data_IF_248279356985
#
_entry.id   IF_248279356985
#
_cell.length_a   1.000
_cell.length_b   1.000
_cell.length_c   1.000
_cell.angle_alpha   90.00
_cell.angle_beta   90.00
_cell.angle_gamma   90.00
#
_symmetry.space_group_name_H-M   'P 1'
#
loop_
_entity.id
_entity.type
_entity.pdbx_description
1 polymer ?
#
# COMPACT_ATOMS: atom_id res chain seq x y z
N UNK A 1 -29.25 8.87 -34.43
CA UNK A 1 -29.81 8.53 -33.24
C UNK A 1 -29.19 10.30 -32.43
N UNK A 2 -30.48 10.67 -31.82
CA UNK A 2 -30.22 11.81 -30.96
C UNK A 2 -29.57 11.56 -29.72
N UNK A 3 -28.34 12.02 -29.41
CA UNK A 3 -27.94 11.63 -27.68
C UNK A 3 -28.90 11.97 -26.96
N UNK A 4 -29.22 11.38 -25.65
CA UNK A 4 -29.80 11.62 -24.20
C UNK A 4 -28.80 12.72 -23.74
N UNK A 5 -29.57 13.67 -22.60
CA UNK A 5 -28.56 14.76 -21.99
C UNK A 5 -27.33 13.95 -21.45
N UNK A 6 -27.52 12.87 -20.47
CA UNK A 6 -26.12 12.23 -20.18
C UNK A 6 -25.25 11.51 -21.09
N UNK A 7 -25.72 11.35 -22.33
CA UNK A 7 -24.70 11.01 -23.23
C UNK A 7 -24.00 12.28 -24.21
N UNK A 8 -24.90 12.87 -24.08
CA UNK A 8 -24.59 14.62 -24.50
C UNK A 8 -22.99 14.90 -23.76
N UNK A 9 -23.59 14.61 -22.45
CA UNK A 9 -22.73 15.31 -21.41
C UNK A 9 -21.21 14.52 -21.27
N UNK A 10 -21.48 13.24 -21.33
CA UNK A 10 -20.37 11.94 -21.73
C UNK A 10 -19.62 12.13 -22.98
N UNK A 11 -20.04 12.43 -24.03
CA UNK A 11 -19.91 12.52 -25.50
C UNK A 11 -18.46 14.24 -25.11
N UNK A 12 -19.28 14.99 -25.19
CA UNK A 12 -18.66 15.93 -24.67
C UNK A 12 -17.00 16.02 -23.47
N UNK A 13 -17.27 15.11 -22.39
CA UNK A 13 -16.15 15.11 -21.81
C UNK A 13 -15.28 13.93 -22.34
N UNK A 14 -15.46 13.01 -23.10
CA UNK A 14 -14.70 12.35 -23.88
C UNK A 14 -14.05 12.90 -25.03
N UNK A 15 -14.40 14.08 -25.86
CA UNK A 15 -14.01 14.66 -26.68
C UNK A 15 -13.36 15.75 -26.05
N UNK A 16 -13.44 16.42 -25.00
CA UNK A 16 -12.56 16.88 -24.25
C UNK A 16 -11.36 16.37 -23.76
N UNK A 17 -11.07 15.05 -23.07
CA UNK A 17 -10.15 14.28 -22.57
C UNK A 17 -9.53 13.66 -23.28
N UNK A 18 -9.92 13.00 -24.89
CA UNK A 18 -9.63 12.25 -25.99
C UNK A 18 -9.22 12.91 -27.38
N UNK A 19 -10.21 14.15 -27.57
CA UNK A 19 -9.83 14.45 -29.09
C UNK A 19 -9.48 15.45 -28.93
N UNK A 20 -9.97 16.94 -28.45
CA UNK A 20 -9.50 18.29 -28.42
C UNK A 20 -9.57 18.72 -26.49
N UNK A 21 -9.10 19.31 -25.56
CA UNK A 21 -8.81 19.95 -24.72
C UNK A 21 -10.28 21.28 -24.78
N UNK A 22 -10.37 22.11 -26.01
CA UNK A 22 -11.44 23.08 -25.90
C UNK A 22 -13.10 22.81 -25.53
N UNK A 23 -13.37 21.35 -26.21
CA UNK A 23 -14.25 20.81 -25.63
C UNK A 23 -14.88 20.83 -24.37
N UNK A 24 -16.48 21.29 -24.09
CA UNK A 24 -16.41 21.77 -22.28
C UNK A 24 -17.45 20.12 -21.66
N UNK A 25 -16.78 19.84 -21.02
CA UNK A 25 -17.39 18.39 -20.72
C UNK A 25 -17.74 18.83 -18.61
N UNK A 26 -18.62 18.04 -18.13
CA UNK A 26 -18.30 18.32 -16.91
C UNK A 26 -17.22 17.68 -15.94
N UNK A 27 -16.56 18.10 -15.17
CA UNK A 27 -15.47 17.26 -14.95
C UNK A 27 -14.86 16.16 -14.10
N UNK A 28 -16.49 15.79 -13.90
CA UNK A 28 -17.22 14.59 -13.16
C UNK A 28 -17.11 13.70 -14.23
N UNK A 29 -17.26 13.90 -15.31
CA UNK A 29 -17.65 12.94 -16.25
C UNK A 29 -16.08 13.07 -17.34
N UNK A 30 -15.37 13.80 -17.23
CA UNK A 30 -14.09 13.87 -18.46
C UNK A 30 -12.95 12.38 -17.66
N UNK A 31 -12.87 12.21 -18.51
CA UNK A 31 -11.32 11.04 -18.18
C UNK A 31 -10.39 11.66 -17.71
N UNK A 32 -9.40 11.15 -16.61
CA UNK A 32 -8.44 11.95 -15.88
C UNK A 32 -7.09 11.02 -15.70
N UNK A 33 -5.77 11.21 -16.06
CA UNK A 33 -5.01 10.49 -15.77
C UNK A 33 -4.44 10.69 -14.24
N UNK A 34 -4.56 9.94 -13.67
CA UNK A 34 -3.95 9.85 -12.02
C UNK A 34 -2.59 8.98 -11.13
N UNK A 35 -2.37 9.99 -10.75
CA UNK A 35 -1.50 9.55 -10.05
C UNK A 35 -0.34 10.43 -8.59
N UNK A 36 0.26 9.78 -8.22
CA UNK A 36 0.38 10.29 -6.83
C UNK A 36 1.56 11.86 -6.70
N UNK A 37 0.76 12.52 -6.42
CA UNK A 37 1.31 13.83 -6.17
C UNK A 37 0.70 14.64 -4.58
N UNK A 38 1.73 16.06 -4.68
CA UNK A 38 1.07 16.47 -3.23
C UNK A 38 -0.71 17.12 -3.11
N UNK A 39 -1.37 16.13 -2.51
CA UNK A 39 -2.64 16.73 -2.56
C UNK A 39 -3.70 15.63 -3.39
N UNK A 40 -2.83 15.35 -4.18
CA UNK A 40 -3.99 14.35 -5.52
C UNK A 40 -3.32 12.56 -5.30
N UNK A 41 -3.87 12.30 -4.69
CA UNK A 41 -3.62 10.72 -5.05
C UNK A 41 -4.55 9.49 -5.41
N UNK A 42 -4.11 8.67 -5.34
CA UNK A 42 -4.93 6.81 -6.14
C UNK A 42 -6.29 7.00 -4.81
N UNK A 43 -5.91 7.08 -3.56
CA UNK A 43 -6.82 7.66 -2.62
C UNK A 43 -8.10 8.10 -2.59
N UNK A 44 -7.89 9.23 -2.91
CA UNK A 44 -8.89 10.51 -3.10
C UNK A 44 -9.58 10.54 -4.00
N UNK A 45 -9.45 10.25 -4.71
CA UNK A 45 -9.93 9.59 -6.34
C UNK A 45 -11.04 8.53 -5.91
N UNK A 46 -10.27 7.50 -5.62
CA UNK A 46 -11.51 6.46 -5.20
C UNK A 46 -12.31 6.50 -4.14
N UNK A 47 -12.18 7.70 -3.11
CA UNK A 47 -13.22 8.17 -1.86
C UNK A 47 -14.37 8.94 -2.69
N UNK A 48 -14.05 9.59 -3.84
CA UNK A 48 -14.73 10.38 -4.55
C UNK A 48 -15.25 9.91 -5.36
N UNK A 49 -15.44 8.34 -5.98
CA UNK A 49 -16.08 7.86 -6.47
C UNK A 49 -17.56 7.24 -5.45
N UNK A 50 -16.40 6.70 -4.39
CA UNK A 50 -17.12 5.54 -3.60
C UNK A 50 -18.34 6.53 -2.73
N UNK A 51 -17.94 8.08 -2.79
CA UNK A 51 -18.84 9.08 -2.23
C UNK A 51 -20.57 9.29 -3.00
N UNK A 52 -20.22 8.89 -4.52
CA UNK A 52 -21.35 8.99 -5.51
C UNK A 52 -21.72 8.02 -6.16
N UNK A 53 -21.36 6.90 -6.19
CA UNK A 53 -21.54 5.74 -6.20
C UNK A 53 -22.54 5.14 -5.92
N UNK A 54 -23.64 4.36 -6.50
CA UNK A 54 -24.95 3.58 -6.00
C UNK A 54 -24.43 1.93 -5.50
N UNK A 55 -23.48 1.59 -6.23
CA UNK A 55 -22.57 0.59 -6.07
C UNK A 55 -21.16 0.49 -6.27
N UNK A 56 -20.34 -0.46 -5.88
CA UNK A 56 -19.28 -0.28 -6.81
C UNK A 56 -18.88 -2.14 -6.96
N UNK A 57 -17.31 -2.38 -7.57
CA UNK A 57 -16.65 -3.87 -7.85
C UNK A 57 -15.36 -3.40 -8.17
N UNK A 58 -14.91 -4.11 -7.48
CA UNK A 58 -12.96 -4.07 -7.14
C UNK A 58 -12.77 -5.43 -7.67
N UNK A 59 -11.43 -5.02 -8.43
CA UNK A 59 -10.99 -6.35 -9.31
C UNK A 59 -9.41 -6.23 -8.90
N UNK A 60 -9.19 -6.86 -7.99
CA UNK A 60 -7.54 -6.51 -7.29
C UNK A 60 -6.87 -7.04 -7.25
N UNK A 61 -5.67 -7.67 -7.60
CA UNK A 61 -4.51 -8.87 -7.00
C UNK A 61 -4.26 -8.56 -5.49
N UNK A 62 -3.43 -7.57 -5.29
CA UNK A 62 -2.91 -7.29 -4.02
C UNK A 62 -3.59 -6.42 -3.39
N UNK A 63 -3.93 -6.91 -1.85
CA UNK A 63 -4.71 -5.96 -0.82
C UNK A 63 -3.59 -6.14 0.57
N UNK A 64 -3.90 -4.93 1.04
CA UNK A 64 -2.33 -4.43 2.21
C UNK A 64 -3.92 -4.34 3.33
N UNK A 65 -3.09 -4.80 4.53
CA UNK A 65 -4.65 -4.26 5.73
C UNK A 65 -4.19 -2.55 5.93
N UNK A 66 -3.34 -2.44 5.49
CA UNK A 66 -2.88 -0.80 6.08
C UNK A 66 -3.85 0.47 4.89
N UNK A 67 -4.09 -1.08 3.69
CA UNK A 67 -4.88 0.47 2.35
C UNK A 67 -6.07 -0.10 3.17
N UNK A 68 -6.62 -1.19 3.13
CA UNK A 68 -8.03 -1.12 3.81
C UNK A 68 -8.76 -0.91 4.99
N UNK A 69 -8.09 -0.60 5.65
CA UNK A 69 -8.03 0.47 7.08
C UNK A 69 -8.03 1.72 6.68
N UNK A 70 -7.67 2.58 5.54
CA UNK A 70 -8.10 3.68 5.21
C UNK A 70 -9.47 3.48 4.33
N UNK A 71 -9.83 3.13 3.99
CA UNK A 71 -10.97 2.45 3.12
C UNK A 71 -11.75 1.96 4.13
N UNK A 72 -12.01 1.51 5.33
CA UNK A 72 -12.61 0.74 6.28
C UNK A 72 -13.96 1.88 6.60
N UNK A 73 -13.74 3.09 7.23
CA UNK A 73 -14.74 3.56 7.95
C UNK A 73 -15.74 4.27 6.63
N UNK A 74 -14.73 4.38 5.22
CA UNK A 74 -15.68 4.93 4.41
C UNK A 74 -16.69 3.61 3.63
N UNK A 75 -16.13 2.48 3.76
CA UNK A 75 -17.03 1.39 3.34
C UNK A 75 -17.96 1.02 4.33
N UNK A 76 -18.24 1.05 5.63
CA UNK A 76 -18.87 0.96 6.73
C UNK A 76 -19.60 2.49 6.57
N UNK A 77 -19.67 3.59 6.41
CA UNK A 77 -20.99 4.57 6.10
C UNK A 77 -21.69 3.89 4.95
N UNK A 78 -21.10 3.35 3.36
CA UNK A 78 -21.68 2.78 2.78
C UNK A 78 -22.70 1.92 2.67
N UNK A 79 -22.59 1.31 3.33
CA UNK A 79 -22.96 -0.42 4.14
C UNK A 79 -24.32 0.60 4.72
N UNK A 80 -23.89 1.52 5.91
CA UNK A 80 -25.26 2.02 6.73
C UNK A 80 -26.03 3.04 5.52
N UNK A 81 -25.63 3.09 4.14
CA UNK A 81 -26.38 3.61 3.43
C UNK A 81 -27.61 2.59 2.80
N UNK A 82 -27.01 1.64 2.86
CA UNK A 82 -27.70 0.74 1.76
C UNK A 82 -26.37 -0.17 0.62
N UNK A 83 -25.65 1.17 0.58
CA UNK A 83 -24.40 0.52 -0.64
C UNK A 83 -23.73 -0.49 -0.64
N UNK A 84 -24.25 -1.57 -1.73
CA UNK A 84 -23.18 -2.90 -1.65
C UNK A 84 -21.89 -2.74 -2.64
N UNK A 85 -20.87 -3.17 -2.09
CA UNK A 85 -19.84 -3.63 -2.58
C UNK A 85 -19.73 -5.34 -3.54
N UNK A 86 -18.70 -5.42 -3.87
CA UNK A 86 -18.27 -6.35 -4.26
C UNK A 86 -16.29 -6.03 -4.63
N UNK A 87 -15.63 -7.56 -3.96
CA UNK A 87 -14.41 -7.15 -4.01
C UNK A 87 -14.17 -8.87 -4.77
N UNK A 88 -13.31 -8.95 -6.09
CA UNK A 88 -12.86 -9.89 -7.00
C UNK A 88 -11.15 -10.16 -6.62
N UNK A 89 -10.64 -10.82 -5.56
CA UNK A 89 -9.17 -11.02 -5.76
C UNK A 89 -8.46 -12.40 -5.65
N UNK A 90 -7.87 -12.51 -5.22
CA UNK A 90 -7.09 -13.74 -5.65
C UNK A 90 -5.69 -14.20 -4.53
N UNK A 91 -5.39 -15.06 -4.67
CA UNK A 91 -4.20 -15.72 -3.75
C UNK A 91 -2.74 -15.87 -4.74
N UNK A 92 -2.68 -15.21 -5.64
CA UNK A 92 -1.97 -14.99 -6.41
C UNK A 92 -0.17 -14.28 -5.81
N UNK A 93 0.96 -14.92 -5.56
CA UNK A 93 2.10 -15.04 -5.48
C UNK A 93 2.11 -15.14 -3.87
N UNK A 94 0.82 -15.87 -3.38
CA UNK A 94 0.81 -15.24 -1.98
C UNK A 94 0.94 -14.37 -1.35
N UNK A 95 0.68 -13.07 -2.46
CA UNK A 95 0.80 -11.62 -1.47
C UNK A 95 -0.04 -11.43 -0.47
N UNK A 96 -1.23 -11.78 -0.64
CA UNK A 96 -2.11 -10.90 0.38
C UNK A 96 -2.05 -12.05 1.47
N UNK A 97 -1.71 -11.33 2.97
CA UNK A 97 -0.99 -12.25 4.14
C UNK A 97 -3.32 -12.72 4.47
N UNK A 98 -3.51 -13.70 5.38
CA UNK A 98 -4.22 -14.53 5.82
C UNK A 98 -4.98 -13.19 6.57
N UNK A 99 -4.91 -12.49 7.31
CA UNK A 99 -5.20 -11.44 8.47
C UNK A 99 -5.97 -10.43 7.32
N UNK A 100 -5.50 -10.44 5.61
CA UNK A 100 -6.15 -9.06 5.25
C UNK A 100 -7.99 -10.32 4.45
N UNK A 101 -7.67 -11.23 4.43
CA UNK A 101 -8.75 -11.75 4.24
C UNK A 101 -9.94 -12.26 5.39
N UNK A 102 -9.12 -11.83 6.62
CA UNK A 102 -10.44 -12.08 7.83
C UNK A 102 -11.13 -10.31 7.80
N UNK A 103 -10.09 -9.82 7.75
CA UNK A 103 -10.49 -8.54 7.94
C UNK A 103 -11.51 -8.01 6.59
N UNK A 104 -11.51 -8.40 5.11
CA UNK A 104 -12.08 -8.76 3.89
C UNK A 104 -13.40 -9.31 4.44
N UNK A 105 -13.84 -10.16 5.32
CA UNK A 105 -15.06 -10.96 5.78
C UNK A 105 -15.77 -9.96 7.32
N UNK A 106 -15.12 -8.63 7.37
CA UNK A 106 -15.12 -8.02 8.72
C UNK A 106 -16.11 -6.67 7.29
N UNK A 107 -16.07 -6.65 6.54
CA UNK A 107 -17.02 -5.27 6.28
C UNK A 107 -18.56 -6.02 5.55
N UNK A 108 -19.43 -5.30 6.31
CA UNK A 108 -21.01 -5.54 6.09
C UNK A 108 -21.26 -4.77 4.86
N UNK A 109 -22.14 -5.92 4.14
CA UNK A 109 -22.78 -5.21 2.67
C UNK A 109 -21.54 -5.56 1.27
N UNK A 110 -20.10 -5.74 2.02
CA UNK A 110 -19.20 -6.67 0.81
C UNK A 110 -18.95 -8.13 0.33
N UNK A 111 -19.62 -8.13 -0.78
CA UNK A 111 -19.41 -9.65 -0.61
C UNK A 111 -17.81 -9.85 -1.44
N UNK A 112 -17.05 -10.88 -1.11
CA UNK A 112 -15.58 -10.96 -1.64
C UNK A 112 -15.26 -12.16 -1.94
N UNK A 113 -14.83 -12.45 -3.49
CA UNK A 113 -14.62 -13.77 -4.23
C UNK A 113 -13.36 -13.75 -4.37
N UNK A 114 -12.90 -15.52 -4.07
CA UNK A 114 -11.48 -15.56 -4.80
C UNK A 114 -11.51 -15.93 -5.97
N UNK A 115 -10.62 -15.53 -7.05
CA UNK A 115 -10.86 -15.65 -8.28
C UNK A 115 -9.75 -17.04 -8.75
N UNK A 116 -10.10 -18.11 -8.89
CA UNK A 116 -9.14 -19.38 -9.57
C UNK A 116 -9.00 -19.41 -11.33
N UNK A 117 -7.90 -17.81 -11.05
CA UNK A 117 -7.13 -17.40 -12.03
C UNK A 117 -5.96 -17.26 -12.07
N UNK A 118 -5.25 -17.97 -12.73
CA UNK A 118 -3.49 -18.23 -12.88
C UNK A 118 -3.41 -17.28 -13.16
N UNK A 119 -2.20 -16.37 -12.75
CA UNK A 119 -1.66 -14.97 -12.61
C UNK A 119 -2.84 -14.02 -12.26
N UNK A 120 -3.66 -13.98 -11.13
CA UNK A 120 -4.59 -12.82 -11.47
C UNK A 120 -3.41 -11.47 -10.93
N UNK A 121 -3.28 -10.36 -11.82
CA UNK A 121 -2.87 -9.53 -11.61
C UNK A 121 -3.70 -7.83 -12.35
N UNK A 122 -4.96 -8.08 -12.18
CA UNK A 122 -6.11 -6.75 -12.39
C UNK A 122 -5.95 -6.06 -11.23
N UNK A 123 -6.04 -4.75 -11.55
CA UNK A 123 -6.23 -3.89 -10.80
C UNK A 123 -7.18 -2.86 -11.44
N UNK A 124 -8.18 -3.02 -11.39
CA UNK A 124 -9.98 -2.14 -11.74
C UNK A 124 -10.76 -2.39 -10.27
N UNK A 125 -10.84 -0.66 -10.48
CA UNK A 125 -12.76 0.10 -9.66
C UNK A 125 -12.82 0.44 -10.12
N UNK A 126 -14.55 -0.34 -10.07
CA UNK A 126 -15.69 0.17 -10.98
C UNK A 126 -16.33 0.93 -10.16
N UNK A 127 -17.46 1.39 -10.49
CA UNK A 127 -18.40 1.82 -9.21
C UNK A 127 -19.62 2.74 -10.47
N UNK A 128 -20.82 2.07 -9.80
CA UNK A 128 -21.88 2.28 -11.02
C UNK A 128 -22.68 3.26 -10.10
N UNK A 129 -23.37 4.57 -11.18
CA UNK A 129 -24.14 5.61 -10.69
C UNK A 129 -25.44 5.32 -11.48
N UNK A 130 -26.44 4.67 -10.93
CA UNK A 130 -27.35 3.76 -11.76
C UNK A 130 -28.78 5.20 -12.19
N UNK A 131 -28.73 5.77 -11.04
CA UNK A 131 -29.82 7.00 -11.25
C UNK A 131 -29.47 7.79 -12.50
N UNK A 132 -27.65 7.98 -12.80
CA UNK A 132 -27.34 8.65 -13.48
C UNK A 132 -27.03 8.22 -15.16
N UNK A 133 -26.96 7.12 -15.27
CA UNK A 133 -26.91 5.76 -16.39
C UNK A 133 -25.70 5.89 -16.92
N UNK A 134 -24.53 5.83 -16.04
CA UNK A 134 -23.15 5.59 -16.20
C UNK A 134 -22.43 5.06 -15.39
N UNK A 135 -21.02 4.56 -15.63
CA UNK A 135 -20.44 3.65 -14.79
C UNK A 135 -18.79 4.55 -15.05
N UNK A 136 -18.23 4.69 -13.61
CA UNK A 136 -16.71 5.42 -13.61
C UNK A 136 -16.24 4.30 -13.41
N UNK A 137 -14.96 4.23 -14.13
CA UNK A 137 -13.99 2.93 -13.94
C UNK A 137 -12.81 3.70 -13.69
N UNK A 138 -11.56 2.96 -12.72
CA UNK A 138 -10.31 3.43 -12.51
C UNK A 138 -9.58 2.44 -13.00
N UNK A 139 -8.56 2.29 -13.62
CA UNK A 139 -7.82 1.02 -14.21
C UNK A 139 -6.60 1.30 -14.62
N UNK A 140 -5.69 0.86 -14.00
CA UNK A 140 -4.01 1.09 -14.18
C UNK A 140 -3.11 -0.07 -13.52
N UNK A 141 -2.16 0.83 -12.54
CA UNK A 141 -0.89 -0.30 -12.26
C UNK A 141 -1.38 -0.58 -10.24
N UNK A 142 -1.97 0.50 -10.09
CA UNK A 142 -2.80 1.06 -8.13
C UNK A 142 -3.31 -0.44 -7.78
N UNK A 143 -2.49 -1.37 -7.12
CA UNK A 143 -3.63 -2.21 -6.14
C UNK A 143 -3.80 -1.45 -4.99
N UNK A 144 -4.50 -2.39 -4.11
CA UNK A 144 -5.02 -1.74 -3.09
C UNK A 144 -3.96 -1.96 -1.94
N UNK A 145 -2.96 -1.38 -2.00
CA UNK A 145 -1.60 -1.12 -1.21
C UNK A 145 -1.65 -0.14 -0.69
N UNK A 146 -1.14 0.38 0.48
CA UNK A 146 -0.86 2.12 1.20
C UNK A 146 0.20 2.86 0.23
N UNK A 147 1.15 1.67 -0.30
CA UNK A 147 2.28 2.28 -1.28
C UNK A 147 1.24 3.09 -2.79
N UNK A 148 0.67 2.37 -3.10
CA UNK A 148 0.04 2.48 -4.17
C UNK A 148 -0.78 3.60 -4.39
N UNK A 149 -1.33 3.81 -3.07
CA UNK A 149 -2.81 4.58 -3.02
C UNK A 149 -2.54 5.72 -2.34
N UNK A 150 -0.84 5.95 -2.31
CA UNK A 150 -0.66 7.39 -1.47
C UNK A 150 0.46 7.96 -1.92
N UNK A 151 1.98 6.68 -2.21
CA UNK A 151 3.37 7.46 -2.87
C UNK A 151 4.02 7.09 -3.98
N UNK A 152 3.41 5.62 -4.68
CA UNK A 152 4.00 4.98 -5.74
C UNK A 152 3.85 5.69 -7.20
N UNK A 153 4.75 6.14 -7.65
CA UNK A 153 5.16 6.16 -8.81
C UNK A 153 4.02 5.35 -9.88
N UNK A 154 2.83 5.82 -9.39
CA UNK A 154 1.31 4.82 -10.38
C UNK A 154 0.55 6.05 -11.16
N UNK A 155 0.57 5.23 -12.66
CA UNK A 155 -0.31 5.21 -13.32
C UNK A 155 -1.41 4.98 -13.48
N UNK A 156 -2.56 5.81 -13.39
CA UNK A 156 -4.24 4.99 -13.24
C UNK A 156 -4.36 5.63 -14.48
N UNK A 157 -6.30 5.57 -15.13
CA UNK A 157 -6.68 6.40 -16.03
C UNK A 157 -8.34 5.62 -15.43
N UNK A 158 -8.76 7.34 -15.04
CA UNK A 158 -10.07 7.23 -14.69
C UNK A 158 -10.60 7.56 -15.82
N UNK A 159 -12.00 6.84 -16.35
CA UNK A 159 -13.08 7.29 -17.47
C UNK A 159 -14.40 6.62 -17.11
N UNK A 160 -15.18 7.82 -17.66
CA UNK A 160 -16.58 7.42 -17.71
C UNK A 160 -17.28 6.40 -18.71
N UNK A 161 -18.39 5.80 -18.74
CA UNK A 161 -19.29 5.48 -20.23
C UNK A 161 -20.65 5.25 -19.52
N UNK A 162 -21.49 5.69 -20.02
CA UNK A 162 -23.30 5.38 -20.64
C UNK A 162 -23.01 3.88 -20.52
N UNK A 163 -24.32 3.45 -19.02
CA UNK A 163 -24.44 1.86 -18.99
C UNK A 163 -24.27 0.54 -20.33
N UNK A 164 -24.91 0.89 -21.68
CA UNK A 164 -24.97 0.49 -23.37
C UNK A 164 -23.73 1.55 -23.73
N UNK A 165 -21.84 1.58 -22.79
CA UNK A 165 -21.17 2.00 -23.50
C UNK A 165 -20.42 0.34 -24.03
N UNK A 166 -19.83 0.36 -25.41
CA UNK A 166 -18.68 -1.20 -25.37
C UNK A 166 -17.71 -1.30 -24.52
N UNK A 167 -17.69 -0.05 -23.96
CA UNK A 167 -16.03 -0.82 -23.47
C UNK A 167 -16.56 -1.20 -21.74
N UNK A 168 -17.26 -0.87 -21.48
CA UNK A 168 -17.68 -0.66 -20.06
C UNK A 168 -18.51 -2.13 -20.21
N UNK A 169 -19.20 -2.45 -21.51
CA UNK A 169 -20.65 -4.03 -21.45
C UNK A 169 -19.16 -4.96 -21.65
N UNK A 170 -18.16 -4.67 -22.39
CA UNK A 170 -17.02 -5.93 -22.31
C UNK A 170 -16.39 -5.92 -20.82
N UNK A 171 -15.91 -5.01 -20.46
CA UNK A 171 -15.35 -5.07 -18.95
C UNK A 171 -15.89 -5.70 -18.24
N UNK A 172 -17.31 -5.24 -18.20
CA UNK A 172 -18.13 -6.10 -16.74
C UNK A 172 -18.49 -7.44 -16.91
N UNK A 173 -18.81 -7.58 -18.52
CA UNK A 173 -18.96 -8.84 -18.86
C UNK A 173 -17.79 -10.08 -18.77
N UNK A 174 -16.66 -9.39 -18.87
CA UNK A 174 -15.85 -10.31 -18.29
C UNK A 174 -15.39 -10.48 -16.97
N UNK A 175 -15.62 -9.19 -15.67
CA UNK A 175 -15.66 -9.12 -14.63
C UNK A 175 -17.19 -10.41 -13.91
N UNK A 176 -17.96 -10.47 -14.79
CA UNK A 176 -18.96 -11.39 -14.62
C UNK A 176 -18.82 -12.50 -14.72
N UNK A 177 -17.81 -13.22 -15.73
CA UNK A 177 -17.75 -14.62 -16.29
C UNK A 177 -16.69 -14.26 -15.05
N UNK A 178 -15.84 -14.14 -14.38
CA UNK A 178 -15.08 -14.47 -13.70
C UNK A 178 -15.51 -14.54 -12.08
N UNK A 179 -16.17 -13.50 -12.00
CA UNK A 179 -17.21 -13.65 -10.65
C UNK A 179 -17.98 -14.42 -10.73
N UNK A 180 -19.04 -15.43 -11.74
CA UNK A 180 -19.18 -16.71 -11.65
C UNK A 180 -18.24 -17.64 -11.40
N UNK A 181 -17.50 -18.10 -11.69
CA UNK A 181 -16.43 -19.17 -11.47
C UNK A 181 -15.97 -19.22 -10.01
N UNK A 182 -15.29 -17.69 -9.16
CA UNK A 182 -14.78 -17.57 -8.49
C UNK A 182 -15.61 -18.11 -7.56
N UNK A 183 -14.69 -18.49 -6.42
CA UNK A 183 -15.21 -19.06 -5.11
C UNK A 183 -15.40 -17.97 -3.79
N UNK A 184 -16.70 -18.17 -3.44
CA UNK A 184 -16.80 -17.38 -2.11
C UNK A 184 -15.88 -17.37 -0.91
N UNK A 185 -15.32 -15.91 -0.34
CA UNK A 185 -14.31 -16.25 0.93
C UNK A 185 -15.06 -16.52 2.00
N UNK A 186 -14.90 -17.40 2.72
CA UNK A 186 -15.03 -18.17 3.86
C UNK A 186 -13.95 -18.29 4.73
N UNK A 187 -13.99 -18.31 6.15
CA UNK A 187 -13.56 -18.92 7.32
C UNK A 187 -12.57 -20.20 6.93
N UNK A 188 -13.16 -21.27 6.41
CA UNK A 188 -12.88 -22.04 6.31
C UNK A 188 -11.53 -21.94 5.23
N UNK A 189 -12.20 -21.59 4.00
CA UNK A 189 -10.61 -20.97 2.97
C UNK A 189 -9.81 -20.56 3.36
N UNK A 190 -9.99 -19.70 4.44
CA UNK A 190 -8.82 -18.77 5.00
C UNK A 190 -8.01 -19.64 5.21
N UNK A 191 -8.33 -20.40 6.44
CA UNK A 191 -7.66 -21.46 7.13
C UNK A 191 -7.03 -22.92 6.13
N UNK A 192 -7.48 -23.00 5.06
CA UNK A 192 -6.72 -23.52 4.23
C UNK A 192 -5.73 -22.92 3.32
N UNK A 193 -5.93 -21.42 3.44
CA UNK A 193 -4.95 -20.92 2.77
C UNK A 193 -3.72 -20.37 3.56
N UNK A 194 -3.80 -20.33 4.88
CA UNK A 194 -2.92 -19.99 6.15
C UNK A 194 -1.89 -20.98 5.86
N UNK A 195 -2.07 -23.03 5.76
CA UNK A 195 -1.20 -23.49 5.70
C UNK A 195 -0.22 -23.37 4.49
N UNK A 196 -0.92 -22.96 3.61
CA UNK A 196 -0.38 -23.14 2.04
C UNK A 196 0.64 -21.73 1.80
N UNK A 197 -0.01 -20.68 2.88
CA UNK A 197 1.02 -19.22 3.13
C UNK A 197 2.04 -19.42 3.93
N UNK A 198 2.03 -20.14 4.91
CA UNK A 198 3.09 -20.65 5.70
C UNK A 198 3.88 -21.39 5.47
N UNK A 199 3.80 -22.62 4.47
CA UNK A 199 4.89 -23.50 4.00
C UNK A 199 5.71 -22.91 2.77
N UNK A 200 5.25 -21.38 2.47
CA UNK A 200 5.98 -20.87 1.18
C UNK A 200 7.21 -20.03 2.11
N UNK A 201 8.51 -20.38 1.69
CA UNK A 201 9.65 -19.28 1.76
C UNK A 201 8.96 -17.58 2.02
N UNK A 202 9.16 -17.17 2.87
CA UNK A 202 8.80 -15.98 3.02
C UNK A 202 9.80 -15.37 1.92
N UNK A 203 9.97 -14.93 0.75
CA UNK A 203 10.11 -13.63 -0.26
C UNK A 203 9.93 -12.44 0.54
N UNK A 204 10.76 -11.85 1.47
CA UNK A 204 10.72 -10.48 2.44
C UNK A 204 10.23 -9.68 1.07
N UNK A 205 9.13 -9.59 0.38
CA UNK A 205 8.50 -8.18 -0.23
C UNK A 205 7.94 -7.08 0.99
N UNK A 206 9.56 -6.77 0.86
CA UNK A 206 9.07 -5.38 1.88
C UNK A 206 7.93 -4.72 1.59
N UNK A 207 6.97 -4.14 2.33
CA UNK A 207 5.60 -3.18 1.69
C UNK A 207 6.28 -2.27 0.96
N UNK A 208 7.46 -1.71 1.17
CA UNK A 208 7.69 -0.25 0.80
C UNK A 208 8.15 -0.61 -0.57
N UNK A 209 8.52 -1.48 -1.36
CA UNK A 209 9.21 -2.49 -2.61
C UNK A 209 8.07 -3.19 -3.41
N UNK A 210 6.97 -3.13 -2.98
CA UNK A 210 6.03 -4.46 -4.22
C UNK A 210 6.00 -3.99 -5.41
N UNK A 211 5.82 -2.68 -6.16
CA UNK A 211 4.88 -2.73 -7.37
C UNK A 211 5.99 -2.51 -8.34
N UNK A 212 7.27 -2.69 -7.85
CA UNK A 212 8.33 -2.25 -9.00
C UNK A 212 9.24 -3.53 -9.30
N UNK A 213 8.91 -4.68 -9.11
CA UNK A 213 9.84 -5.34 -8.74
C UNK A 213 9.65 -6.81 -9.57
N UNK A 214 8.45 -6.87 -9.81
CA UNK A 214 8.11 -8.22 -10.79
C UNK A 214 8.96 -8.93 -11.70
N UNK A 215 9.65 -7.57 -12.51
CA UNK A 215 10.33 -8.56 -13.08
C UNK A 215 11.91 -7.28 -13.20
N UNK A 216 12.67 -6.89 -12.61
CA UNK A 216 14.36 -6.55 -12.91
C UNK A 216 14.82 -6.57 -11.55
N UNK A 217 15.72 -7.70 -11.88
CA UNK A 217 17.17 -8.27 -11.27
C UNK A 217 16.97 -8.40 -9.37
N UNK A 218 17.52 -8.93 -9.41
CA UNK A 218 18.29 -9.36 -7.95
C UNK A 218 19.36 -8.13 -7.57
N UNK A 219 19.50 -7.39 -7.28
CA UNK A 219 20.40 -6.07 -6.82
C UNK A 219 19.79 -6.11 -5.33
N UNK A 220 20.34 -6.53 -4.33
CA UNK A 220 20.20 -6.07 -2.79
C UNK A 220 20.30 -4.35 -2.88
N UNK A 221 18.98 -3.32 -2.80
CA UNK A 221 19.70 -2.06 -2.44
C UNK A 221 19.93 -1.97 -1.75
N UNK A 222 21.14 -1.08 -1.56
CA UNK A 222 21.81 -0.91 -0.43
C UNK A 222 20.96 0.41 -0.10
N UNK A 223 20.48 0.36 1.53
CA UNK A 223 20.04 1.01 2.35
C UNK A 223 21.13 2.15 2.63
N UNK A 224 20.61 3.71 2.05
CA UNK A 224 21.41 4.60 2.21
C UNK A 224 20.54 5.90 3.09
N UNK A 225 20.87 6.80 3.55
CA UNK A 225 20.81 7.85 4.70
C UNK A 225 20.59 8.46 3.68
N UNK A 226 18.79 9.42 4.26
CA UNK A 226 18.31 10.40 3.52
C UNK A 226 18.82 11.95 3.71
N UNK A 227 18.57 12.82 3.24
CA UNK A 227 19.20 14.28 3.49
C UNK A 227 19.48 14.79 4.96
N UNK A 228 18.99 14.55 5.25
CA UNK A 228 18.45 15.01 6.90
C UNK A 228 19.61 14.23 7.58
N UNK A 229 19.57 13.02 7.66
CA UNK A 229 20.51 12.05 8.27
C UNK A 229 21.51 12.57 7.57
N UNK A 230 22.15 12.41 6.42
CA UNK A 230 23.48 12.87 6.05
C UNK A 230 24.16 13.93 6.54
N UNK A 231 23.48 15.44 7.06
CA UNK A 231 23.58 16.35 7.20
C UNK A 231 24.13 16.06 8.96
N UNK A 232 23.07 15.25 9.97
CA UNK A 232 23.29 14.76 10.77
C UNK A 232 24.69 14.11 10.84
N UNK A 233 25.24 13.30 10.15
CA UNK A 233 25.91 12.41 10.38
C UNK A 233 27.80 13.10 10.13
N UNK A 234 27.13 14.34 9.02
CA UNK A 234 28.34 15.00 9.13
C UNK A 234 28.82 15.65 10.02
N UNK A 235 27.58 16.65 10.82
CA UNK A 235 27.97 17.02 12.01
C UNK A 235 28.59 16.11 13.86
N UNK A 236 28.15 14.79 13.38
CA UNK A 236 28.75 14.00 14.36
C UNK A 236 30.31 13.78 14.42
N UNK A 237 30.33 13.76 13.19
CA UNK A 237 32.27 13.32 12.41
C UNK A 237 32.65 14.48 12.99
N UNK A 238 31.87 15.86 13.06
CA UNK A 238 32.81 17.12 13.22
C UNK A 238 33.15 17.21 14.40
N UNK A 239 32.08 16.99 15.34
CA UNK A 239 31.73 17.67 17.16
C UNK A 239 32.95 15.97 17.72
N UNK A 240 32.80 15.00 17.21
CA UNK A 240 34.53 14.19 17.05
C UNK A 240 35.61 14.51 17.00
N UNK A 241 35.81 14.86 15.96
CA UNK A 241 36.91 15.45 15.10
C UNK A 241 37.68 16.88 15.70
N UNK A 242 37.03 17.24 16.76
CA UNK A 242 36.84 18.66 17.84
C UNK A 242 37.37 18.36 19.14
N UNK A 243 37.11 16.50 19.05
CA UNK A 243 37.77 15.86 20.66
C UNK A 243 36.13 15.74 21.63
N UNK A 244 35.03 15.92 21.08
CA UNK A 244 33.85 16.16 21.87
C UNK A 244 33.80 14.30 22.16
N UNK A 245 33.23 14.05 23.43
CA UNK A 245 32.81 12.37 23.59
C UNK A 245 31.21 12.26 23.69
N UNK A 246 30.70 13.34 23.78
CA UNK A 246 29.16 13.30 23.89
C UNK A 246 28.40 14.10 23.20
N UNK A 247 27.71 13.78 22.39
CA UNK A 247 26.98 14.22 21.84
C UNK A 247 25.10 14.26 21.81
N UNK A 248 24.11 15.03 21.59
CA UNK A 248 22.63 14.26 21.68
C UNK A 248 21.98 15.11 20.22
N UNK A 249 21.10 13.94 19.75
CA UNK A 249 20.59 14.13 18.37
C UNK A 249 19.51 14.86 19.30
N UNK A 250 18.40 15.18 18.67
CA UNK A 250 17.05 15.87 18.70
C UNK A 250 16.41 15.58 17.54
N UNK A 251 14.90 14.77 17.13
CA UNK A 251 14.92 14.50 15.67
C UNK A 251 13.48 14.39 15.71
N UNK A 252 12.36 15.03 15.56
CA UNK A 252 10.79 14.61 15.36
C UNK A 252 10.45 12.86 15.00
N UNK A 253 9.10 12.66 15.80
CA UNK A 253 9.10 11.30 15.55
C UNK A 253 8.86 11.15 14.00
N UNK A 254 8.89 9.83 13.70
CA UNK A 254 9.06 9.08 11.75
C UNK A 254 10.38 10.05 11.38
N UNK A 255 11.37 10.16 11.52
CA UNK A 255 11.91 10.67 10.88
C UNK A 255 13.48 9.88 10.68
N UNK A 256 13.09 8.61 11.35
CA UNK A 256 13.92 7.19 10.90
C UNK A 256 15.42 7.40 11.97
N UNK A 257 15.28 8.01 13.50
CA UNK A 257 16.13 8.25 14.40
C UNK A 257 16.90 6.46 14.60
N UNK A 258 16.44 4.89 14.45
CA UNK A 258 17.25 3.85 14.54
C UNK A 258 17.80 3.94 13.67
N UNK A 259 17.61 4.22 12.22
CA UNK A 259 18.17 4.24 11.01
C UNK A 259 19.54 5.00 10.68
N UNK A 260 19.44 6.36 11.61
CA UNK A 260 20.91 7.47 11.81
C UNK A 260 21.51 6.76 12.93
N UNK A 261 21.03 6.36 13.96
CA UNK A 261 22.07 5.34 14.66
C UNK A 261 23.06 4.59 14.03
N UNK A 262 22.34 3.63 13.34
CA UNK A 262 22.93 2.31 12.30
C UNK A 262 24.13 2.68 11.16
N UNK A 263 23.68 4.14 10.94
CA UNK A 263 24.75 4.34 9.72
C UNK A 263 25.89 5.52 10.52
N UNK A 264 25.54 5.96 11.77
CA UNK A 264 27.03 6.43 12.55
C UNK A 264 27.47 5.45 13.21
N UNK A 265 26.97 4.47 13.30
CA UNK A 265 27.76 3.29 13.94
C UNK A 265 28.67 2.36 12.96
N UNK A 266 28.05 2.38 11.58
CA UNK A 266 28.61 1.85 10.45
C UNK A 266 29.88 2.90 9.98
N UNK A 267 29.32 4.45 10.06
CA UNK A 267 30.88 4.93 9.79
C UNK A 267 31.67 5.31 11.00
N UNK A 268 31.29 4.78 12.02
CA UNK A 268 32.29 5.41 12.87
C UNK A 268 32.96 3.70 13.46
N UNK A 269 32.31 2.80 13.23
CA UNK A 269 33.25 1.41 13.30
C UNK A 269 33.76 1.13 14.64
N UNK A 270 33.08 1.68 16.01
CA UNK A 270 33.47 1.37 17.04
C UNK A 270 34.10 -0.40 17.53
N UNK A 271 34.57 -0.34 18.49
CA UNK A 271 35.29 -1.90 18.95
C UNK A 271 34.25 -1.93 19.96
N UNK A 272 33.29 -1.26 20.31
CA UNK A 272 32.39 -2.05 21.30
C UNK A 272 30.75 -0.65 21.50
N UNK A 273 30.26 -1.63 21.08
CA UNK A 273 28.68 -1.05 21.18
C UNK A 273 27.61 -1.36 21.87
N UNK A 274 26.82 -0.56 22.52
CA UNK A 274 25.91 -0.94 23.26
C UNK A 274 24.68 0.23 23.25
N UNK A 275 23.71 -0.62 23.39
CA UNK A 275 21.81 0.53 22.63
C UNK A 275 21.02 0.44 23.97
N UNK A 276 20.74 1.04 24.14
CA UNK A 276 20.02 0.94 25.49
C UNK A 276 18.68 1.47 24.96
N UNK A 277 17.35 1.35 25.34
CA UNK A 277 16.29 1.49 25.16
C UNK A 277 15.02 1.20 26.29
N UNK A 278 14.16 1.72 26.38
CA UNK A 278 12.89 1.42 27.73
C UNK A 278 12.27 0.18 27.37
N UNK A 279 11.99 -0.46 26.26
CA UNK A 279 11.12 -1.35 25.56
C UNK A 279 11.35 -2.19 24.83
N UNK A 280 11.38 -3.31 24.91
CA UNK A 280 12.20 -4.88 24.74
C UNK A 280 11.70 -4.85 23.00
N UNK A 281 9.94 -4.56 22.67
CA UNK A 281 9.61 -4.14 20.87
C UNK A 281 10.32 -3.14 20.49
N UNK A 282 10.91 -2.27 20.74
CA UNK A 282 11.46 -1.16 20.80
C UNK A 282 13.24 -1.63 19.88
N UNK A 283 14.19 -2.25 21.34
CA UNK A 283 14.99 -3.05 21.01
C UNK A 283 14.95 -4.32 19.69
N UNK A 284 13.80 -4.99 19.43
CA UNK A 284 14.08 -6.28 18.43
C UNK A 284 13.52 -5.40 17.10
N UNK A 285 12.63 -4.44 17.37
CA UNK A 285 12.71 -3.65 15.61
C UNK A 285 14.09 -2.82 15.44
N UNK A 286 14.70 -2.37 16.79
CA UNK A 286 15.83 -1.96 15.71
C UNK A 286 17.26 -2.25 15.88
N UNK A 287 17.31 -3.54 16.26
CA UNK A 287 18.14 -4.95 16.02
C UNK A 287 17.85 -5.28 14.25
N UNK A 288 16.91 -5.48 14.00
CA UNK A 288 16.05 -5.85 12.61
C UNK A 288 16.62 -4.83 11.51
N UNK A 289 16.52 -3.39 12.17
CA UNK A 289 17.43 -2.27 11.14
C UNK A 289 18.52 -2.05 11.08
N UNK A 290 19.41 -2.25 12.63
CA UNK A 290 20.79 -2.37 12.55
C UNK A 290 21.73 -3.62 11.27
N UNK A 291 20.75 -4.31 11.52
CA UNK A 291 21.09 -5.92 10.67
C UNK A 291 21.28 -5.43 9.19
N UNK A 292 20.05 -4.75 8.46
CA UNK A 292 19.97 -3.92 7.38
C UNK A 292 21.01 -3.26 7.06
N UNK A 293 21.41 -2.42 7.86
CA UNK A 293 22.36 -1.54 7.32
C UNK A 293 24.14 -2.00 7.50
N UNK A 294 24.38 -2.96 8.34
CA UNK A 294 25.59 -3.26 9.14
C UNK A 294 26.00 -5.07 8.65
N UNK A 295 25.08 -5.50 7.93
CA UNK A 295 25.40 -6.84 7.08
C UNK A 295 25.01 -7.77 8.25
N UNK A 296 25.60 -8.89 7.54
CA UNK A 296 25.58 -10.39 8.38
C UNK A 296 26.81 -10.17 9.13
N UNK A 297 28.34 -9.60 8.54
CA UNK A 297 29.52 -10.20 9.05
C UNK A 297 30.18 -9.28 9.93
N UNK A 298 29.34 -8.04 10.31
CA UNK A 298 29.47 -6.80 11.87
C UNK A 298 28.72 -7.69 13.17
N UNK A 299 27.82 -8.87 13.27
CA UNK A 299 26.64 -9.15 14.02
C UNK A 299 28.15 -10.51 14.77
N UNK A 300 29.10 -11.53 13.58
CA UNK A 300 30.02 -12.43 14.03
C UNK A 300 30.93 -12.14 15.15
N UNK A 301 31.15 -10.10 15.26
CA UNK A 301 31.96 -9.81 16.44
C UNK A 301 30.74 -9.36 17.87
N UNK A 302 29.76 -9.58 17.52
CA UNK A 302 29.66 -9.30 19.14
C UNK A 302 28.47 -10.58 19.78
N UNK A 303 28.46 -10.95 21.02
CA UNK A 303 28.00 -11.54 21.99
C UNK A 303 26.65 -11.60 22.18
N UNK A 304 25.88 -12.19 21.65
CA UNK A 304 24.30 -11.83 22.19
C UNK A 304 24.22 -12.03 23.48
N UNK A 305 24.58 -11.82 24.39
CA UNK A 305 24.10 -11.89 25.59
C UNK A 305 22.84 -11.51 26.01
N UNK A 306 21.46 -12.34 25.68
CA UNK A 306 20.57 -12.26 26.38
C UNK A 306 20.35 -11.96 27.98
N UNK A 307 20.60 -10.90 28.06
CA UNK A 307 20.36 -10.99 29.60
C UNK A 307 18.80 -10.39 29.57
N UNK A 308 18.54 -11.90 30.61
CA UNK A 308 17.80 -11.47 31.67
C UNK A 308 18.29 -10.91 32.95
N UNK A 309 18.70 -9.76 33.26
CA UNK A 309 19.27 -9.20 33.90
C UNK A 309 17.94 -8.26 34.97
N UNK A 310 17.17 -8.88 35.44
CA UNK A 310 16.73 -8.15 36.44
C UNK A 310 16.72 -6.67 37.52
N UNK A 311 15.57 -5.79 37.35
CA UNK A 311 15.28 -4.54 37.65
C UNK A 311 16.47 -4.05 39.09
N UNK A 312 17.35 -4.85 39.43
CA UNK A 312 18.01 -4.42 40.96
C UNK A 312 19.34 -4.24 41.02
N UNK A 313 19.70 -3.34 39.94
CA UNK A 313 20.58 -2.73 39.87
C UNK A 313 20.97 -1.08 39.31
N UNK A 314 20.02 -0.32 39.66
CA UNK A 314 20.03 0.96 39.24
C UNK A 314 20.20 1.73 40.54
N UNK A 315 20.45 1.28 41.58
CA UNK A 315 21.24 2.07 42.86
C UNK A 315 21.83 1.46 43.46
N UNK A 316 22.97 2.19 42.64
CA UNK A 316 24.59 2.82 43.38
C UNK A 316 25.62 3.17 42.57
N UNK A 317 25.73 4.62 42.35
CA UNK A 317 26.83 5.11 41.73
C UNK A 317 25.91 6.61 40.41
N UNK A 318 25.38 7.56 41.10
CA UNK A 318 25.67 8.35 40.74
C UNK A 318 26.11 9.42 42.31
#
# INVERSE_FOLDING_TARGET
MKLTDIQTKIANSLSNGFVDQRFNGPEELTPQFIYNNKGDSMLIHIERELANCSSYTFVIAFITESALAALKVKLADLAMKGIHGRILTADYLTFNAPKVFQELLKLPSVEVRIADVAAFHAKGYIFDHELDQYQSVIIGSSNLTSGALLRNYEWNVRFTSHDNGILTARLIQEVEDEWRQAQPLTDHWIDQYRVRYEEKPKLQITEDLSETTTQYAIGKQQIEPNHMQQDALSNLKQIRAQGARRALIISATGTGKTYLGAFDVKAYHPHRFLYIVHREQILTKTLDSFKKVLREGFFDQFQTEYGEQTADKFDEQF
#
